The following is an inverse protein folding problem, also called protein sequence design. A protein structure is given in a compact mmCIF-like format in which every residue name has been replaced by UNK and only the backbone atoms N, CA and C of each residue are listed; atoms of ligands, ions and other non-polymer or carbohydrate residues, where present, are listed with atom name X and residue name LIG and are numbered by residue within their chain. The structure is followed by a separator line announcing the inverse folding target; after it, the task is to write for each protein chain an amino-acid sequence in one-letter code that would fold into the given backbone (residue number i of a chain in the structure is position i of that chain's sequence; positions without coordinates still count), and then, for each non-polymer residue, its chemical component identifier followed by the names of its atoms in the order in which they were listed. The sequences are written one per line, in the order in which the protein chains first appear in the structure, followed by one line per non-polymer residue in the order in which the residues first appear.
data_IF_212113465114
#
_entry.id   IF_212113465114
#
_cell.length_a   1.000
_cell.length_b   1.000
_cell.length_c   1.000
_cell.angle_alpha   90.00
_cell.angle_beta   90.00
_cell.angle_gamma   90.00
#
_symmetry.space_group_name_H-M   'P 1'
#
loop_
_entity.id
_entity.type
_entity.pdbx_description
1 polymer ?
#
# COMPACT_ATOMS: atom_id res chain seq x y z
N UNK A 1 11.31 10.60 -34.35
CA UNK A 1 11.28 9.42 -33.08
C UNK A 1 13.06 10.37 -32.75
N UNK A 2 13.99 10.80 -33.22
CA UNK A 2 15.43 11.13 -32.37
C UNK A 2 15.14 12.68 -32.39
N UNK A 3 14.39 13.42 -32.68
CA UNK A 3 14.37 14.77 -32.22
C UNK A 3 13.30 14.75 -30.57
N UNK A 4 12.66 13.84 -30.59
CA UNK A 4 11.73 13.82 -29.16
C UNK A 4 13.12 13.06 -28.14
N UNK A 5 13.51 11.69 -28.34
CA UNK A 5 14.65 11.25 -28.04
C UNK A 5 15.39 12.41 -27.07
N UNK A 6 16.01 13.12 -28.07
CA UNK A 6 16.96 14.02 -27.82
C UNK A 6 16.33 15.15 -26.74
N UNK A 7 15.14 15.65 -27.56
CA UNK A 7 14.51 16.71 -26.44
C UNK A 7 14.71 16.15 -25.23
N UNK A 8 13.92 14.56 -24.71
CA UNK A 8 13.57 14.20 -23.35
C UNK A 8 14.62 13.86 -23.06
N UNK A 9 16.00 13.46 -23.52
CA UNK A 9 17.29 13.64 -22.77
C UNK A 9 17.75 14.50 -22.65
N UNK A 10 17.76 16.14 -22.70
CA UNK A 10 18.13 16.99 -22.87
C UNK A 10 17.50 17.55 -21.32
N UNK A 11 16.36 17.44 -21.40
CA UNK A 11 15.15 17.64 -20.31
C UNK A 11 15.19 17.06 -18.82
N UNK A 12 15.90 15.93 -19.21
CA UNK A 12 15.96 14.67 -18.00
C UNK A 12 16.60 15.05 -16.55
N UNK A 13 16.84 16.55 -16.00
CA UNK A 13 17.39 17.21 -15.05
C UNK A 13 16.51 18.08 -14.85
N UNK A 14 15.34 18.28 -15.74
CA UNK A 14 14.22 19.18 -15.40
C UNK A 14 12.83 18.31 -14.88
N UNK A 15 12.86 16.95 -15.18
CA UNK A 15 11.76 16.17 -14.48
C UNK A 15 11.93 16.17 -12.87
N UNK A 16 10.78 16.47 -12.35
CA UNK A 16 10.49 16.37 -10.56
C UNK A 16 8.49 16.16 -10.88
N UNK A 17 8.45 16.03 -9.28
CA UNK A 17 6.96 15.43 -9.45
C UNK A 17 6.28 16.59 -9.02
N UNK A 18 4.93 16.34 -9.55
CA UNK A 18 4.00 17.84 -9.18
C UNK A 18 3.30 17.83 -7.89
N UNK A 19 3.76 16.66 -7.50
CA UNK A 19 3.27 16.89 -6.10
C UNK A 19 3.98 17.05 -4.89
N UNK A 20 3.80 17.29 -3.61
CA UNK A 20 4.61 17.27 -2.38
C UNK A 20 5.29 15.83 -2.83
N UNK A 21 6.43 16.02 -2.50
CA UNK A 21 7.76 14.56 -2.32
C UNK A 21 8.50 15.10 -0.81
N UNK A 22 8.89 13.81 -0.36
CA UNK A 22 9.83 13.62 0.74
C UNK A 22 10.85 12.80 0.28
N UNK A 23 12.13 12.37 1.36
CA UNK A 23 12.57 11.34 1.48
C UNK A 23 11.64 10.46 2.56
N UNK A 24 11.86 8.94 2.33
CA UNK A 24 11.00 8.10 3.21
C UNK A 24 10.97 8.53 4.74
N UNK A 25 12.23 8.92 5.19
CA UNK A 25 11.64 9.51 6.62
C UNK A 25 11.32 10.38 7.18
N UNK A 26 11.49 11.65 6.16
CA UNK A 26 10.82 12.64 6.46
C UNK A 26 9.07 12.67 6.03
N UNK A 27 8.97 11.24 4.94
CA UNK A 27 7.24 11.36 4.37
C UNK A 27 7.26 10.58 6.08
N UNK A 28 7.97 9.88 7.05
CA UNK A 28 6.88 8.98 8.17
C UNK A 28 6.46 10.13 8.81
N UNK A 29 7.51 11.26 8.77
CA UNK A 29 7.76 11.98 10.40
C UNK A 29 6.06 13.17 9.79
N UNK A 30 6.58 13.43 8.45
CA UNK A 30 5.08 14.15 8.34
C UNK A 30 3.46 13.59 8.22
N UNK A 31 3.68 12.28 8.50
CA UNK A 31 2.37 11.17 8.26
C UNK A 31 2.04 10.85 9.71
N UNK A 32 3.01 10.99 10.72
CA UNK A 32 2.90 10.74 12.20
C UNK A 32 2.53 12.54 12.96
N UNK A 33 3.36 13.26 12.56
CA UNK A 33 2.81 14.61 13.20
C UNK A 33 1.54 15.24 12.32
N UNK A 34 0.98 15.03 11.37
CA UNK A 34 -0.33 15.28 10.87
C UNK A 34 -1.26 15.26 11.57
N UNK A 35 -1.85 15.89 12.12
CA UNK A 35 -3.60 16.07 12.88
C UNK A 35 -4.67 15.85 11.96
N UNK A 36 -4.32 15.82 10.60
CA UNK A 36 -5.79 16.04 9.79
C UNK A 36 -5.56 14.35 9.68
N UNK A 37 -7.00 14.05 9.58
CA UNK A 37 -7.27 12.57 8.86
C UNK A 37 -7.89 12.83 7.41
N UNK A 38 -7.51 12.15 6.34
CA UNK A 38 -6.51 11.15 6.58
C UNK A 38 -5.50 11.65 5.75
N UNK A 39 -4.05 11.12 6.47
CA UNK A 39 -2.75 11.37 5.41
C UNK A 39 -2.45 10.64 4.83
N UNK A 40 -2.79 10.49 3.14
CA UNK A 40 -2.47 9.51 2.44
C UNK A 40 -1.17 9.76 2.02
N UNK A 41 -0.26 8.87 1.87
CA UNK A 41 1.06 8.65 1.96
C UNK A 41 1.08 7.67 0.00
N UNK A 42 2.42 7.87 -0.78
CA UNK A 42 2.15 6.95 -1.91
C UNK A 42 3.53 6.67 -1.99
N UNK A 43 3.52 5.33 -1.69
CA UNK A 43 5.23 4.28 -2.17
C UNK A 43 5.24 4.51 -3.47
N UNK A 44 5.98 5.55 -3.83
CA UNK A 44 6.45 5.69 -5.84
C UNK A 44 7.67 4.85 -5.94
N UNK A 45 8.44 4.49 -4.90
CA UNK A 45 9.46 3.52 -5.40
C UNK A 45 9.14 1.92 -5.40
N UNK A 46 7.64 1.59 -5.20
CA UNK A 46 6.91 0.48 -6.16
C UNK A 46 5.43 0.54 -6.33
N UNK A 47 5.78 1.31 -7.41
CA UNK A 47 4.66 1.93 -7.87
C UNK A 47 3.61 0.79 -8.86
N UNK A 48 2.91 0.73 -8.09
CA UNK A 48 2.15 -1.07 -9.19
C UNK A 48 1.17 -0.03 -10.48
N UNK A 49 1.47 1.30 -10.57
CA UNK A 49 0.48 1.34 -11.67
C UNK A 49 1.23 1.86 -12.95
N UNK A 50 2.90 1.48 -12.82
CA UNK A 50 3.92 2.23 -13.22
C UNK A 50 4.94 0.82 -13.39
N UNK A 51 4.03 -0.60 -13.08
CA UNK A 51 5.06 -2.17 -13.49
C UNK A 51 5.56 -2.18 -12.18
N UNK A 52 5.65 -1.38 -11.61
CA UNK A 52 6.17 -2.36 -10.03
C UNK A 52 5.86 -3.36 -9.78
N UNK A 53 6.25 -4.00 -8.44
CA UNK A 53 5.99 -5.34 -8.42
C UNK A 53 4.52 -5.42 -7.10
N UNK A 54 4.93 -4.50 -6.33
CA UNK A 54 3.97 -4.31 -4.92
C UNK A 54 4.60 -4.68 -4.05
N UNK A 55 5.75 -5.73 -3.51
CA UNK A 55 6.49 -6.81 -2.73
C UNK A 55 6.81 -5.78 -1.76
N UNK A 56 7.07 -4.16 -1.74
CA UNK A 56 8.38 -4.21 -1.11
C UNK A 56 7.50 -3.48 0.38
N UNK A 57 8.59 -4.21 1.55
CA UNK A 57 7.82 -3.74 2.59
C UNK A 57 9.29 -2.75 3.51
N UNK A 58 9.65 -2.06 3.06
CA UNK A 58 10.06 -0.88 3.70
C UNK A 58 10.04 0.10 4.07
N UNK A 59 8.36 0.88 3.83
CA UNK A 59 7.83 1.59 4.48
C UNK A 59 7.01 1.03 5.68
N UNK A 60 6.58 -0.15 5.34
CA UNK A 60 6.11 -0.96 6.39
C UNK A 60 6.85 -1.24 8.13
N UNK A 61 8.02 -1.60 7.42
CA UNK A 61 9.38 -1.95 8.31
C UNK A 61 9.17 -0.52 9.05
N UNK A 62 9.53 0.77 8.51
CA UNK A 62 9.44 2.23 9.10
C UNK A 62 8.58 2.48 10.27
N UNK A 63 7.48 1.95 9.86
CA UNK A 63 5.87 2.39 10.88
C UNK A 63 6.09 1.29 11.44
N UNK A 64 6.62 0.25 11.72
CA UNK A 64 6.50 -0.99 12.98
C UNK A 64 7.79 -0.62 13.55
N UNK A 65 8.84 -0.01 13.19
CA UNK A 65 9.93 0.62 13.99
C UNK A 65 9.57 1.58 15.03
N UNK A 66 8.75 2.27 14.74
CA UNK A 66 8.24 3.95 15.54
C UNK A 66 7.37 3.18 17.04
N UNK A 67 8.20 3.34 17.81
CA UNK A 67 8.36 2.97 19.53
C UNK A 67 6.56 3.62 19.89
N UNK A 68 5.66 3.28 20.45
CA UNK A 68 4.41 3.60 20.80
C UNK A 68 3.69 4.14 19.54
N UNK A 69 3.68 3.80 18.69
CA UNK A 69 2.50 4.26 17.59
C UNK A 69 1.11 4.18 17.73
N UNK A 70 0.28 5.69 18.17
CA UNK A 70 -0.42 5.59 18.65
C UNK A 70 -1.75 5.94 17.40
N UNK A 71 -1.47 6.10 16.15
CA UNK A 71 -1.96 6.42 14.56
C UNK A 71 -2.27 5.23 14.18
N UNK A 72 -3.86 4.98 13.57
CA UNK A 72 -4.45 3.59 12.68
C UNK A 72 -3.91 3.76 11.98
N UNK A 73 -3.05 2.64 11.08
CA UNK A 73 -2.46 2.75 9.95
C UNK A 73 -2.85 1.51 8.72
N UNK A 74 -3.12 2.24 7.20
CA UNK A 74 -3.73 1.04 6.42
C UNK A 74 -2.53 0.93 5.36
N UNK A 75 -1.97 -0.31 5.16
CA UNK A 75 -1.58 -0.17 4.11
C UNK A 75 -2.27 -0.68 3.10
N UNK A 76 -2.51 -0.54 1.84
CA UNK A 76 -3.65 -0.44 0.94
C UNK A 76 -3.37 -1.84 -0.32
N UNK A 77 -2.16 -2.32 -0.10
CA UNK A 77 -1.57 -3.78 -0.84
C UNK A 77 -0.30 -3.98 -0.29
N UNK A 78 0.05 -5.24 -0.19
CA UNK A 78 1.84 -5.64 -0.12
C UNK A 78 1.24 -6.93 -0.90
N UNK A 79 2.32 -6.95 -1.61
CA UNK A 79 1.63 -8.97 -3.03
C UNK A 79 2.91 -9.51 -1.84
N UNK A 80 2.02 -10.64 -1.37
CA UNK A 80 3.26 -11.81 -0.93
C UNK A 80 2.14 -12.71 -1.05
N UNK A 81 2.39 -13.50 -2.38
CA UNK A 81 1.40 -15.15 -3.03
C UNK A 81 1.67 -15.95 -1.76
N UNK A 82 3.13 -16.16 -1.23
CA UNK A 82 3.39 -17.18 -0.33
C UNK A 82 2.42 -16.93 1.43
N UNK A 83 2.69 -15.81 1.68
CA UNK A 83 1.90 -15.29 2.90
C UNK A 83 0.45 -15.11 2.51
N UNK A 84 -0.04 -14.81 1.47
CA UNK A 84 -1.43 -15.01 1.42
C UNK A 84 -2.15 -16.22 1.10
N UNK A 85 -1.33 -17.37 0.51
CA UNK A 85 -1.70 -18.63 0.97
C UNK A 85 -1.52 -19.29 2.32
N UNK A 86 -0.83 -18.75 3.06
CA UNK A 86 -0.75 -19.25 4.35
C UNK A 86 -2.14 -18.55 5.27
N UNK A 87 -2.47 -17.35 4.87
CA UNK A 87 -3.85 -16.59 5.20
C UNK A 87 -4.78 -17.22 4.80
N UNK A 88 -4.67 -18.16 3.66
CA UNK A 88 -5.91 -18.06 2.98
C UNK A 88 -6.81 -19.58 3.61
N UNK A 89 -5.49 -20.11 4.74
CA UNK A 89 -6.15 -21.75 4.69
C UNK A 89 -6.30 -21.64 6.02
N UNK A 90 -6.45 -19.99 7.22
CA UNK A 90 -6.94 -20.10 8.01
C UNK A 90 -8.39 -19.23 7.65
N UNK A 91 -9.05 -19.54 9.38
CA UNK A 91 -10.47 -18.84 9.55
C UNK A 91 -10.07 -17.12 9.42
N UNK A 92 -11.42 -16.64 9.18
CA UNK A 92 -11.61 -15.35 9.47
C UNK A 92 -11.91 -15.14 11.24
N UNK A 93 -11.00 -14.11 11.64
CA UNK A 93 -10.85 -13.66 13.06
C UNK A 93 -9.83 -14.90 14.08
N UNK A 94 -9.10 -15.99 13.14
CA UNK A 94 -7.66 -16.35 13.68
C UNK A 94 -6.86 -15.75 13.59
N UNK A 95 -5.49 -16.05 14.49
CA UNK A 95 -3.94 -15.25 14.63
C UNK A 95 -3.50 -16.27 14.18
N UNK A 96 -2.32 -16.21 13.20
CA UNK A 96 -1.30 -16.66 13.03
C UNK A 96 0.27 -15.78 12.56
N UNK A 97 0.94 -16.41 12.69
CA UNK A 97 2.10 -15.95 12.53
C UNK A 97 2.63 -15.80 10.91
N UNK A 98 3.03 -14.86 10.71
CA UNK A 98 3.52 -14.61 9.15
C UNK A 98 4.88 -14.24 9.22
N UNK A 99 5.44 -14.44 7.92
CA UNK A 99 6.67 -13.90 7.32
C UNK A 99 6.36 -13.08 6.23
N UNK A 100 5.77 -12.16 6.45
CA UNK A 100 5.46 -10.96 5.39
C UNK A 100 6.61 -10.08 4.67
N UNK A 101 7.07 -10.42 3.41
CA UNK A 101 7.77 -9.79 2.53
C UNK A 101 8.67 -10.69 1.62
N UNK A 102 8.72 -11.13 0.36
CA UNK A 102 9.32 -11.63 -0.90
C UNK A 102 10.88 -12.04 -0.67
N UNK A 103 11.72 -11.26 0.27
CA UNK A 103 13.55 -11.36 0.21
C UNK A 103 13.90 -11.39 -0.88
N UNK A 104 13.66 -10.12 -1.94
CA UNK A 104 14.48 -10.33 -3.20
C UNK A 104 15.16 -9.34 -3.31
N UNK A 105 15.33 -8.89 -2.65
CA UNK A 105 16.34 -7.40 -2.41
C UNK A 105 15.88 -6.82 -1.01
N UNK A 106 16.77 -5.45 -0.57
CA UNK A 106 16.99 -4.84 0.97
C UNK A 106 15.77 -4.22 1.17
N UNK A 107 14.95 -3.70 0.29
CA UNK A 107 13.64 -3.41 0.21
C UNK A 107 12.48 -4.38 0.57
N UNK A 108 12.70 -5.48 0.46
CA UNK A 108 11.47 -6.65 0.16
C UNK A 108 11.69 -7.18 1.38
N UNK A 109 12.04 -7.33 2.34
CA UNK A 109 13.31 -7.90 3.46
C UNK A 109 11.98 -8.02 4.27
N UNK A 110 11.67 -9.82 4.75
CA UNK A 110 10.79 -9.97 5.35
C UNK A 110 10.34 -9.23 6.86
N UNK A 111 9.47 -9.50 7.24
CA UNK A 111 9.09 -8.92 8.70
C UNK A 111 8.24 -10.15 9.32
N UNK A 112 8.58 -10.86 10.76
CA UNK A 112 7.65 -11.38 11.26
C UNK A 112 6.95 -10.45 12.18
N UNK A 113 5.26 -11.46 11.93
CA UNK A 113 3.95 -10.41 12.35
C UNK A 113 3.26 -11.57 13.00
N UNK A 114 2.84 -10.84 13.95
CA UNK A 114 1.41 -12.08 14.47
C UNK A 114 0.44 -11.24 14.14
N UNK A 115 -0.69 -11.75 13.36
CA UNK A 115 -1.66 -10.73 12.92
C UNK A 115 -3.01 -12.06 13.43
N UNK A 116 -4.20 -10.88 12.49
CA UNK A 116 -5.68 -11.81 13.11
C UNK A 116 -6.59 -11.39 11.37
N UNK A 117 -6.78 -12.61 11.08
CA UNK A 117 -7.07 -12.64 9.99
C UNK A 117 -8.77 -11.65 9.78
N UNK A 118 -8.66 -10.42 9.05
CA UNK A 118 -9.96 -9.93 9.32
C UNK A 118 -11.19 -9.95 8.15
N UNK A 119 -10.67 -10.36 7.01
CA UNK A 119 -11.49 -10.28 6.02
C UNK A 119 -10.68 -11.03 4.67
N UNK A 120 -11.49 -11.36 3.69
CA UNK A 120 -10.96 -12.37 1.93
C UNK A 120 -11.93 -11.19 1.52
N UNK A 121 -11.39 -10.45 0.03
CA UNK A 121 -11.90 -9.97 -0.57
C UNK A 121 -11.74 -9.85 -2.15
N UNK A 122 -12.40 -9.68 -3.28
CA UNK A 122 -11.70 -9.02 -4.71
C UNK A 122 -10.76 -7.79 -4.83
N UNK A 123 -10.03 -7.39 -5.41
CA UNK A 123 -9.05 -6.28 -5.92
C UNK A 123 -9.89 -6.19 -7.09
N UNK A 124 -10.86 -5.00 -6.98
CA UNK A 124 -11.54 -4.55 -8.18
C UNK A 124 -11.00 -3.80 -9.22
N UNK A 125 -10.99 -3.93 -10.49
CA UNK A 125 -10.56 -3.16 -11.17
C UNK A 125 -11.88 -2.49 -11.77
N UNK A 126 -11.59 -0.87 -11.68
CA UNK A 126 -12.35 -0.11 -11.99
C UNK A 126 -12.25 0.97 -13.53
N UNK A 127 -13.12 1.14 -14.46
CA UNK A 127 -12.96 2.37 -15.29
C UNK A 127 -14.28 3.13 -14.82
N UNK A 128 -14.07 4.64 -14.69
CA UNK A 128 -15.37 5.22 -14.10
C UNK A 128 -15.93 4.78 -12.80
N UNK A 129 -16.96 4.97 -12.81
CA UNK A 129 -17.94 4.00 -11.79
C UNK A 129 -17.94 2.56 -11.80
N UNK A 130 -17.70 2.07 -13.00
CA UNK A 130 -18.21 0.58 -13.41
C UNK A 130 -16.83 -0.21 -13.18
N UNK A 131 -17.24 -1.48 -12.28
CA UNK A 131 -16.57 -2.80 -12.13
C UNK A 131 -16.54 -3.17 -13.33
N UNK A 132 -15.10 -3.53 -13.92
CA UNK A 132 -14.83 -4.46 -15.60
C UNK A 132 -14.15 -5.64 -15.63
N UNK A 133 -13.85 -5.67 -13.78
CA UNK A 133 -12.96 -7.09 -13.43
C UNK A 133 -12.37 -6.84 -12.37
N UNK A 134 -11.40 -8.28 -11.93
CA UNK A 134 -10.58 -8.14 -10.97
C UNK A 134 -8.87 -8.36 -11.32
N UNK A 135 -8.55 -7.83 -10.49
CA UNK A 135 -6.67 -7.79 -10.60
C UNK A 135 -6.28 -9.19 -9.43
N UNK A 136 -7.33 -9.64 -8.46
CA UNK A 136 -7.07 -10.61 -7.81
C UNK A 136 -7.24 -10.44 -6.24
N UNK A 137 -6.77 -11.28 -5.47
CA UNK A 137 -7.77 -11.46 -4.37
C UNK A 137 -6.48 -10.71 -2.96
N UNK A 138 -7.05 -10.00 -2.15
CA UNK A 138 -6.40 -9.56 -1.15
C UNK A 138 -7.01 -10.27 0.33
N UNK A 139 -6.30 -10.34 1.25
CA UNK A 139 -6.74 -10.90 2.55
C UNK A 139 -5.95 -9.84 3.49
N UNK A 140 -7.12 -9.09 4.77
CA UNK A 140 -7.12 -8.00 5.24
C UNK A 140 -6.62 -8.49 6.40
N UNK A 141 -5.84 -7.85 7.07
CA UNK A 141 -4.99 -8.11 8.78
C UNK A 141 -4.61 -7.60 9.54
N UNK A 142 -5.05 -7.69 10.14
CA UNK A 142 -4.98 -6.71 11.65
C UNK A 142 -3.26 -7.23 12.14
N UNK A 143 -2.51 -6.14 12.14
CA UNK A 143 -1.14 -6.54 13.22
C UNK A 143 -1.09 -6.36 14.72
N UNK A 144 -1.15 -7.68 15.68
CA UNK A 144 -1.62 -7.87 17.36
C UNK A 144 -0.79 -6.70 17.54
N UNK A 145 -1.87 -5.90 18.73
CA UNK A 145 -0.73 -5.16 19.47
C UNK A 145 -0.11 -3.68 18.84
N UNK A 146 -0.58 -3.46 17.42
CA UNK A 146 -0.46 -2.24 16.69
C UNK A 146 -1.90 -1.46 16.63
N UNK A 147 -1.57 0.03 15.73
CA UNK A 147 -2.84 0.37 14.91
C UNK A 147 -2.88 -0.36 13.60
N UNK A 148 -2.25 -1.19 13.37
CA UNK A 148 -1.78 -1.37 11.67
C UNK A 148 -3.00 -2.55 10.93
N UNK A 149 -2.95 -1.98 10.12
CA UNK A 149 -3.62 -2.86 9.23
C UNK A 149 -3.67 -3.10 7.78
N UNK A 150 -3.31 -4.53 7.46
CA UNK A 150 -2.40 -4.88 5.62
C UNK A 150 -3.69 -5.57 4.92
N UNK A 151 -3.45 -5.02 3.58
CA UNK A 151 -4.16 -6.27 2.97
C UNK A 151 -3.09 -6.62 2.17
N UNK A 152 -2.99 -8.29 2.17
CA UNK A 152 -1.72 -9.24 1.43
C UNK A 152 -2.61 -9.30 0.24
N UNK A 153 -2.07 -9.67 -0.68
CA UNK A 153 -2.34 -9.91 -2.05
C UNK A 153 -1.49 -11.13 -2.73
N UNK A 154 -2.26 -11.79 -3.60
CA UNK A 154 -1.86 -13.00 -4.15
C UNK A 154 -1.44 -12.52 -5.29
N UNK A 155 -1.10 -11.76 -6.03
CA UNK A 155 -0.70 -11.19 -7.52
C UNK A 155 -0.29 -9.27 -6.93
N UNK A 156 0.07 -8.84 -7.88
CA UNK A 156 0.09 -7.05 -8.31
C UNK A 156 -1.21 -6.41 -8.35
N UNK A 157 -1.23 -5.77 -7.40
CA UNK A 157 -2.53 -5.30 -7.24
C UNK A 157 -2.63 -3.30 -7.43
N UNK A 158 -3.79 -2.87 -7.87
CA UNK A 158 -3.81 -1.21 -7.84
C UNK A 158 -4.88 -0.96 -6.78
N UNK A 159 -4.70 -0.40 -6.15
CA UNK A 159 -5.53 0.38 -5.12
C UNK A 159 -6.15 1.83 -5.60
N UNK A 160 -6.04 1.77 -6.55
CA UNK A 160 -6.54 3.38 -7.16
C UNK A 160 -7.77 4.13 -6.99
N UNK A 161 -8.80 3.14 -6.41
CA UNK A 161 -10.34 3.81 -6.09
C UNK A 161 -10.24 3.49 -4.98
N UNK A 162 -11.19 4.07 -4.33
CA UNK A 162 -11.88 3.77 -2.88
C UNK A 162 -12.88 2.71 -2.52
N UNK A 163 -13.48 2.01 -3.54
CA UNK A 163 -14.78 0.99 -3.68
C UNK A 163 -13.69 -0.26 -3.84
N UNK A 164 -12.03 -0.39 -3.58
CA UNK A 164 -11.37 -1.12 -3.55
C UNK A 164 -11.61 -1.45 -1.99
N UNK A 165 -11.52 -0.54 -0.86
CA UNK A 165 -11.21 -0.74 0.55
C UNK A 165 -13.06 -1.11 1.02
N UNK A 166 -14.01 -0.53 0.53
CA UNK A 166 -15.54 -0.97 0.55
C UNK A 166 -15.47 -2.30 0.64
N UNK A 167 -14.66 -3.33 -0.88
CA UNK A 167 -14.81 -4.72 -0.44
C UNK A 167 -14.13 -5.43 0.53
N UNK A 168 -13.61 -4.63 1.15
CA UNK A 168 -13.08 -5.43 2.63
C UNK A 168 -13.60 -4.57 3.86
N UNK A 169 -14.89 -3.87 3.77
CA UNK A 169 -15.34 -3.19 5.14
C UNK A 169 -15.06 -2.48 5.33
N UNK A 170 -13.79 -1.62 4.78
CA UNK A 170 -13.07 -0.65 5.15
C UNK A 170 -13.74 0.76 4.83
N UNK A 171 -13.76 2.02 5.76
CA UNK A 171 -14.01 3.13 5.40
C UNK A 171 -12.60 3.42 5.43
N UNK A 172 -11.54 3.96 4.72
CA UNK A 172 -10.13 4.47 4.48
C UNK A 172 -10.47 5.90 5.15
N UNK A 173 -10.84 6.50 5.57
CA UNK A 173 -10.97 7.62 6.31
C UNK A 173 -11.11 7.74 7.72
N UNK A 174 -10.94 6.43 7.81
CA UNK A 174 -11.43 5.87 9.46
C UNK A 174 -9.51 6.05 10.10
N UNK A 175 -8.65 5.66 9.20
CA UNK A 175 -7.36 5.73 9.20
C UNK A 175 -6.67 7.08 9.38
N UNK A 176 -5.80 7.51 9.91
CA UNK A 176 -5.04 8.48 10.44
C UNK A 176 -4.06 8.15 9.01
N UNK A 177 -3.84 7.31 9.00
CA UNK A 177 -2.61 7.16 7.22
C UNK A 177 -3.15 6.23 6.33
N UNK A 178 -2.87 6.34 5.01
CA UNK A 178 -3.27 5.32 4.20
C UNK A 178 -2.17 5.37 3.05
N UNK A 179 -1.31 4.13 3.41
CA UNK A 179 -0.38 3.72 2.63
C UNK A 179 -0.36 3.25 1.13
N UNK A 180 -0.21 3.91 0.38
CA UNK A 180 -0.35 3.14 -1.20
C UNK A 180 0.67 3.17 -2.26
N UNK A 181 0.85 1.78 -2.91
CA UNK A 181 1.93 1.35 -3.73
C UNK A 181 1.59 2.48 -5.01
N UNK A 182 1.29 3.39 -5.25
CA UNK A 182 1.46 4.85 -6.25
C UNK A 182 2.20 5.39 -6.11
N UNK A 183 2.64 6.18 -7.79
CA UNK A 183 3.57 6.94 -8.16
C UNK A 183 3.13 8.65 -7.81
N UNK A 184 1.66 8.62 -7.57
CA UNK A 184 0.97 9.83 -7.81
C UNK A 184 -0.75 9.49 -6.54
N UNK A 185 -0.97 10.44 -6.07
CA UNK A 185 -2.34 10.23 -5.33
C UNK A 185 -3.48 10.33 -6.30
N UNK A 186 -4.56 9.37 -6.62
CA UNK A 186 -5.76 9.55 -7.70
C UNK A 186 -6.44 10.36 -7.36
N UNK A 187 -7.25 10.84 -8.17
CA UNK A 187 -8.45 11.81 -7.76
C UNK A 187 -9.22 11.43 -6.65
N UNK A 188 -10.08 9.87 -6.52
CA UNK A 188 -10.78 9.61 -5.33
C UNK A 188 -10.47 9.58 -4.30
N UNK A 189 -9.03 9.90 -3.69
CA UNK A 189 -8.26 10.04 -2.94
C UNK A 189 -7.90 11.32 -2.30
N UNK A 190 -8.28 12.22 -3.25
CA UNK A 190 -8.15 13.76 -2.97
C UNK A 190 -9.25 14.68 -2.55
N UNK A 191 -10.29 14.04 -2.55
CA UNK A 191 -11.52 15.08 -2.64
C UNK A 191 -12.33 13.66 -1.10
N UNK A 192 -12.13 14.54 -0.28
CA UNK A 192 -13.46 14.91 0.86
C UNK A 192 -13.13 15.56 2.27
#
# INVERSE_FOLDING_TARGET
ADDLKSYVWNKRYEFHYTGKTAEPEVALQMALECDKKTFVLTDSGDNTTSGSTGWNTFVLRQFLAVKNLKKNILFGSIKDEYTYKQLDKININASEMIYLGMNKDELSKSVVLNVKKLKKADIILVHGEKVIGTLGQGILVHVIGTGIDIIVTNRTARMTNTLNFEEFDINWTDYDVVVLKQGYIFPDFKAK
#
